data_IF_366229370905
#
_entry.id   IF_366229370905
#
_cell.length_a   1.000
_cell.length_b   1.000
_cell.length_c   1.000
_cell.angle_alpha   90.00
_cell.angle_beta   90.00
_cell.angle_gamma   90.00
#
_symmetry.space_group_name_H-M   'P 1'
#
loop_
_entity.id
_entity.type
_entity.pdbx_description
1 polymer ?
#
# COMPACT_ATOMS: atom_id res chain seq x y z
N UNK A 1 9.63 -8.32 25.04
CA UNK A 1 8.89 -8.02 24.11
C UNK A 1 7.47 -7.43 24.39
N UNK A 2 7.08 -6.28 24.13
CA UNK A 2 5.40 -6.08 24.46
C UNK A 2 4.64 -6.70 23.70
N UNK A 3 3.24 -6.86 23.58
CA UNK A 3 2.49 -7.52 22.23
C UNK A 3 1.98 -6.44 21.72
N UNK A 4 1.66 -5.27 21.79
CA UNK A 4 2.25 -4.41 20.53
C UNK A 4 3.36 -4.50 19.43
N UNK A 5 4.91 -5.12 20.00
CA UNK A 5 5.55 -4.89 19.06
C UNK A 5 5.65 -6.42 18.67
N UNK A 6 4.87 -6.72 19.51
CA UNK A 6 4.88 -8.39 18.17
C UNK A 6 4.09 -8.61 17.20
N UNK A 7 3.08 -7.97 17.42
CA UNK A 7 2.03 -7.68 16.12
C UNK A 7 2.30 -6.46 15.36
N UNK A 8 3.23 -5.87 15.49
CA UNK A 8 3.92 -4.66 14.36
C UNK A 8 4.90 -5.68 13.53
N UNK A 9 5.40 -6.52 14.62
CA UNK A 9 6.83 -7.62 14.07
C UNK A 9 5.80 -8.47 13.37
N UNK A 10 4.77 -9.29 12.91
CA UNK A 10 3.96 -9.79 12.64
C UNK A 10 3.56 -9.31 11.09
N UNK A 11 2.99 -7.98 11.03
CA UNK A 11 2.53 -7.15 10.40
C UNK A 11 3.21 -6.85 9.14
N UNK A 12 4.75 -6.92 9.40
CA UNK A 12 6.09 -6.16 8.68
C UNK A 12 6.39 -7.70 8.08
N UNK A 13 6.25 -8.75 8.73
CA UNK A 13 6.96 -10.15 8.06
C UNK A 13 5.87 -10.51 7.08
N UNK A 14 4.52 -10.68 7.43
CA UNK A 14 3.11 -10.74 6.54
C UNK A 14 3.61 -9.43 5.03
N UNK A 15 3.79 -8.49 5.35
CA UNK A 15 4.19 -7.09 4.41
C UNK A 15 4.99 -7.89 3.61
N UNK A 16 6.17 -8.09 4.30
CA UNK A 16 7.84 -8.80 3.34
C UNK A 16 7.36 -9.50 2.79
N UNK A 17 6.55 -10.24 2.91
CA UNK A 17 5.81 -11.75 2.07
C UNK A 17 5.46 -11.43 0.62
N UNK A 18 4.25 -10.33 1.25
CA UNK A 18 3.89 -9.97 -0.17
C UNK A 18 4.85 -9.40 -1.34
N UNK A 19 5.79 -8.29 -0.63
CA UNK A 19 6.28 -7.62 -1.65
C UNK A 19 7.50 -8.46 -2.22
N UNK A 20 7.97 -9.40 -1.18
CA UNK A 20 8.80 -10.58 -2.22
C UNK A 20 8.33 -11.17 -3.54
N UNK A 21 7.20 -11.33 -3.27
CA UNK A 21 5.99 -12.21 -4.73
C UNK A 21 5.86 -11.40 -5.73
N UNK A 22 5.74 -9.84 -5.37
CA UNK A 22 5.97 -8.65 -6.30
C UNK A 22 7.30 -8.72 -7.00
N UNK A 23 7.84 -8.53 -6.29
CA UNK A 23 9.35 -8.27 -6.92
C UNK A 23 9.75 -9.74 -7.72
N UNK A 24 9.09 -11.11 -7.42
CA UNK A 24 9.43 -12.16 -8.34
C UNK A 24 8.37 -11.68 -9.64
N UNK A 25 7.53 -11.40 -9.45
CA UNK A 25 6.52 -11.23 -10.71
C UNK A 25 7.02 -10.12 -11.41
N UNK A 26 8.06 -8.83 -11.15
CA UNK A 26 8.70 -7.90 -11.80
C UNK A 26 9.87 -8.78 -12.66
N UNK A 27 10.81 -9.02 -11.25
CA UNK A 27 12.22 -9.76 -11.82
C UNK A 27 12.29 -10.94 -12.75
N UNK A 28 11.36 -11.96 -12.05
CA UNK A 28 11.98 -13.34 -12.36
C UNK A 28 10.85 -13.37 -13.87
N UNK A 29 9.33 -13.62 -13.56
CA UNK A 29 8.71 -13.33 -14.79
C UNK A 29 8.49 -12.57 -15.54
N UNK A 30 9.51 -11.17 -15.54
CA UNK A 30 9.13 -9.87 -16.77
C UNK A 30 7.30 -9.13 -16.56
N UNK A 31 7.28 -9.08 -15.43
CA UNK A 31 5.75 -8.44 -15.52
C UNK A 31 6.18 -6.85 -15.49
N UNK A 32 5.07 -6.14 -16.02
CA UNK A 32 5.59 -4.20 -16.03
C UNK A 32 5.18 -4.33 -13.94
N UNK A 33 6.10 -3.42 -13.81
CA UNK A 33 5.78 -2.88 -12.40
C UNK A 33 4.30 -2.20 -12.15
N UNK A 34 4.33 -1.51 -13.35
CA UNK A 34 3.08 -0.64 -13.26
C UNK A 34 1.90 -1.99 -13.32
N UNK A 35 1.53 -2.75 -13.71
CA UNK A 35 1.01 -3.94 -13.75
C UNK A 35 1.03 -4.88 -12.62
N UNK A 36 1.82 -4.96 -12.28
CA UNK A 36 1.95 -6.06 -10.68
C UNK A 36 1.24 -4.76 -9.69
N UNK A 37 1.52 -3.51 -9.63
CA UNK A 37 1.24 -2.80 -8.86
C UNK A 37 -0.01 -2.70 -8.63
N UNK A 38 -0.95 -2.67 -9.73
CA UNK A 38 -2.53 -2.73 -10.06
C UNK A 38 -2.68 -3.95 -9.44
N UNK A 39 -2.62 -4.62 -9.87
CA UNK A 39 -2.58 -6.52 -9.32
C UNK A 39 -2.52 -7.16 -8.03
N UNK A 40 -1.25 -6.25 -7.35
CA UNK A 40 -1.46 -5.48 -5.94
C UNK A 40 -2.64 -5.11 -5.17
N UNK A 41 -3.04 -4.02 -5.62
CA UNK A 41 -4.31 -3.28 -5.14
C UNK A 41 -5.55 -4.32 -5.46
N UNK A 42 -5.60 -4.66 -6.80
CA UNK A 42 -6.95 -5.60 -7.02
C UNK A 42 -6.98 -6.76 -6.11
N UNK A 43 -5.87 -7.47 -5.67
CA UNK A 43 -5.62 -8.58 -4.73
C UNK A 43 -6.30 -8.11 -3.80
N UNK A 44 -5.34 -7.17 -2.74
CA UNK A 44 -5.76 -6.50 -1.82
C UNK A 44 -7.35 -6.11 -1.41
N UNK A 45 -7.81 -5.48 -2.58
CA UNK A 45 -9.64 -5.56 -2.63
C UNK A 45 -10.31 -6.59 -2.38
N UNK A 46 -9.66 -7.51 -2.91
CA UNK A 46 -10.81 -8.91 -2.95
C UNK A 46 -10.70 -9.81 -1.66
N UNK A 47 -9.56 -9.51 -1.23
CA UNK A 47 -9.25 -9.65 0.32
C UNK A 47 -9.48 -9.11 1.29
N UNK A 48 -9.97 -7.64 1.48
CA UNK A 48 -10.35 -6.90 2.09
C UNK A 48 -11.89 -7.33 2.05
N UNK A 49 -12.27 -7.67 0.95
CA UNK A 49 -14.03 -7.94 0.76
C UNK A 49 -14.47 -9.58 1.63
N UNK A 50 -13.30 -10.29 0.90
CA UNK A 50 -13.38 -11.43 1.61
C UNK A 50 -13.40 -11.46 3.12
N UNK A 51 -12.38 -10.78 3.97
CA UNK A 51 -12.59 -10.42 5.37
C UNK A 51 -13.85 -10.16 5.49
N UNK A 52 -14.22 -9.30 4.92
CA UNK A 52 -15.48 -8.60 5.63
C UNK A 52 -17.07 -9.01 5.32
N UNK A 53 -16.62 -9.91 4.22
CA UNK A 53 -18.10 -10.20 3.87
C UNK A 53 -18.44 -11.55 3.44
N UNK A 54 -16.87 -12.13 3.28
CA UNK A 54 -17.08 -14.08 3.26
C UNK A 54 -17.37 -14.55 1.50
N UNK A 55 -17.35 -15.19 1.24
CA UNK A 55 -16.72 -16.15 -0.26
C UNK A 55 -17.95 -15.36 -1.04
N UNK A 56 -19.06 -15.53 -0.34
CA UNK A 56 -20.23 -14.99 -1.19
C UNK A 56 -21.07 -13.52 -1.03
N UNK A 57 -20.30 -12.83 -0.19
CA UNK A 57 -20.65 -11.80 -0.29
C UNK A 57 -19.80 -10.43 -0.99
N UNK A 58 -20.45 -9.02 -0.90
CA UNK A 58 -19.87 -7.79 -1.33
C UNK A 58 -19.96 -6.87 -0.28
N UNK A 59 -19.16 -5.63 -0.70
CA UNK A 59 -18.66 -4.35 -0.08
C UNK A 59 -20.40 -3.89 -0.58
N UNK A 60 -21.20 -3.27 0.36
CA UNK A 60 -21.83 -2.08 0.12
C UNK A 60 -20.73 -0.98 0.06
N UNK A 61 -21.53 0.45 -0.65
CA UNK A 61 -21.12 1.95 -0.68
C UNK A 61 -20.18 1.87 0.14
N UNK A 62 -20.86 1.93 0.92
CA UNK A 62 -20.03 2.07 2.98
C UNK A 62 -19.41 1.42 3.43
N UNK A 63 -19.69 0.04 2.76
CA UNK A 63 -18.08 -0.69 3.48
C UNK A 63 -17.03 -0.62 2.23
N UNK A 64 -17.25 -0.19 1.04
CA UNK A 64 -16.09 0.55 0.06
C UNK A 64 -15.23 1.60 0.61
N UNK A 65 -15.85 2.49 1.10
CA UNK A 65 -15.45 3.79 1.69
C UNK A 65 -15.07 3.37 3.11
N UNK A 66 -14.91 2.46 3.86
CA UNK A 66 -14.83 2.22 5.22
C UNK A 66 -12.98 1.52 4.99
N UNK A 67 -13.36 0.56 3.79
CA UNK A 67 -11.80 0.28 3.10
C UNK A 67 -10.69 1.07 2.61
N UNK A 68 -11.77 1.85 1.75
CA UNK A 68 -10.67 3.16 1.32
C UNK A 68 -10.18 3.53 2.31
N UNK A 69 -10.85 4.05 3.32
CA UNK A 69 -10.76 5.24 4.36
C UNK A 69 -9.44 4.26 5.30
N UNK A 70 -9.32 3.25 5.74
CA UNK A 70 -8.20 2.19 6.36
C UNK A 70 -6.76 1.93 5.33
N UNK A 71 -7.10 2.07 4.24
CA UNK A 71 -6.38 1.98 2.87
C UNK A 71 -5.35 3.52 2.96
N UNK A 72 -6.29 4.70 3.07
CA UNK A 72 -5.43 6.12 3.39
C UNK A 72 -4.47 5.90 4.68
N UNK A 73 -5.38 5.48 5.73
CA UNK A 73 -4.48 5.76 6.86
C UNK A 73 -3.14 5.05 7.09
N UNK A 74 -3.29 3.71 6.57
CA UNK A 74 -2.22 3.14 6.68
C UNK A 74 -0.97 3.58 6.20
N UNK A 75 -1.50 4.03 4.21
CA UNK A 75 -0.68 4.29 3.85
C UNK A 75 0.26 6.00 4.56
N UNK A 76 -0.79 6.74 5.20
CA UNK A 76 -0.06 8.23 5.56
C UNK A 76 0.36 7.60 6.59
N UNK A 77 0.78 6.40 7.47
CA UNK A 77 1.66 6.04 8.61
C UNK A 77 2.67 5.68 8.14
N UNK A 78 2.20 4.92 6.63
CA UNK A 78 3.84 4.32 6.27
C UNK A 78 4.76 6.11 6.00
N UNK A 79 4.07 6.64 5.30
CA UNK A 79 4.81 8.01 4.64
C UNK A 79 4.96 8.59 5.80
N UNK A 80 4.53 8.99 6.78
CA UNK A 80 5.12 9.31 8.38
C UNK A 80 6.25 8.84 8.85
N UNK A 81 6.45 7.46 9.06
CA UNK A 81 6.97 6.13 9.45
C UNK A 81 8.13 6.77 7.99
N UNK A 82 8.76 6.38 6.98
CA UNK A 82 9.61 6.76 6.01
C UNK A 82 10.19 7.96 6.09
N UNK A 83 9.63 8.88 6.76
CA UNK A 83 9.98 10.71 6.77
C UNK A 83 10.82 10.72 8.16
N UNK A 84 10.04 10.18 8.94
CA UNK A 84 10.77 10.33 10.37
C UNK A 84 12.30 9.36 10.49
N UNK A 85 12.27 8.00 9.49
CA UNK A 85 13.48 7.11 9.50
C UNK A 85 14.73 8.08 8.50
N UNK A 86 14.09 8.53 7.34
CA UNK A 86 15.16 9.64 6.57
C UNK A 86 15.79 10.67 7.43
N UNK A 87 15.02 11.07 8.10
CA UNK A 87 15.02 12.77 9.18
C UNK A 87 16.58 12.20 10.04
N UNK A 88 15.83 10.60 10.66
CA UNK A 88 17.07 10.12 12.01
C UNK A 88 18.26 9.71 10.82
N UNK A 89 18.38 9.39 9.93
CA UNK A 89 19.67 8.95 8.59
C UNK A 89 19.97 10.86 8.67
N UNK A 90 19.43 11.50 8.68
CA UNK A 90 20.50 13.06 8.64
C UNK A 90 19.79 13.50 7.17
N UNK A 91 19.10 13.19 6.89
CA UNK A 91 18.47 13.01 5.27
C UNK A 91 17.46 14.59 5.24
N UNK A 92 17.20 15.14 4.41
CA UNK A 92 15.87 15.99 4.18
C UNK A 92 14.96 15.62 3.22
N UNK A 93 13.98 14.95 4.36
CA UNK A 93 13.09 13.90 3.00
C UNK A 93 12.09 15.69 2.21
N UNK A 94 12.34 15.02 0.70
CA UNK A 94 11.40 16.01 -0.15
C UNK A 94 10.23 15.00 -0.36
N UNK A 95 9.35 16.12 -0.19
CA UNK A 95 7.96 15.88 -0.44
C UNK A 95 7.68 15.28 -1.58
N UNK A 96 7.35 14.82 -2.58
CA UNK A 96 6.98 14.58 -3.92
C UNK A 96 5.38 15.43 -3.80
N UNK A 97 5.89 16.69 -4.67
CA UNK A 97 4.54 17.77 -4.67
C UNK A 97 3.60 16.20 -6.06
N UNK A 98 2.48 16.57 -5.76
CA UNK A 98 1.58 16.15 -6.53
C UNK A 98 1.64 16.05 -7.99
N UNK A 99 1.83 15.15 -8.49
CA UNK A 99 2.43 15.25 -10.07
C UNK A 99 1.48 16.29 -10.67
N UNK A 100 2.20 17.58 -11.32
CA UNK A 100 1.42 18.65 -11.54
C UNK A 100 0.79 18.01 -12.62
N UNK A 101 -0.41 18.24 -12.51
CA UNK A 101 -1.28 17.67 -14.42
C UNK A 101 -0.39 18.78 -15.48
N UNK A 102 -0.09 17.41 -16.63
CA UNK A 102 0.55 17.87 -17.67
C UNK A 102 -0.39 19.19 -18.08
N UNK A 103 0.62 20.32 -18.09
CA UNK A 103 0.12 21.62 -18.28
C UNK A 103 -1.25 21.31 -19.29
N UNK A 104 -2.53 22.12 -18.96
CA UNK A 104 -3.34 23.11 -19.90
C UNK A 104 -2.60 24.06 -20.01
N UNK A 105 -1.76 23.98 -21.31
CA UNK A 105 -0.50 24.99 -21.64
C UNK A 105 -0.21 23.90 -23.29
N UNK A 106 -0.90 24.01 -24.12
CA UNK A 106 -0.84 24.22 -25.55
C UNK A 106 -1.60 24.19 -26.47
N UNK A 107 -2.51 24.74 -27.14
CA UNK A 107 -2.72 24.90 -28.37
C UNK A 107 -4.48 24.89 -28.62
#
# INVERSE_FOLDING_TARGET
>A
MSEQQKQLDAHNQATSEFIEVANKMVNERGFDAKLVSAALMAASGVYATFIAAGNQGFLAPGGVDKVATMYKNNLSYIQKRKKEELEAQGLTPKPMAEAQSPDEDKS
#
